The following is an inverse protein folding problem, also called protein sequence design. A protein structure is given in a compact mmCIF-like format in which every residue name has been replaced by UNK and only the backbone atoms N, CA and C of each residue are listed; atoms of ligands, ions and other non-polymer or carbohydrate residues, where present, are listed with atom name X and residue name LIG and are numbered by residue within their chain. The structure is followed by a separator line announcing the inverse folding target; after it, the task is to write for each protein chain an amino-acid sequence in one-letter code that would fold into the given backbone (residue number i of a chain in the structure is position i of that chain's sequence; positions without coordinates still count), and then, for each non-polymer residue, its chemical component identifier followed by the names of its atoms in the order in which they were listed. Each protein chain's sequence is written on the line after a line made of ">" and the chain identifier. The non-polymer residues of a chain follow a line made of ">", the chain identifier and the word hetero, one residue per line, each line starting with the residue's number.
data_IF_055005787191
#
_entry.id   IF_055005787191
#
_cell.length_a   1.000
_cell.length_b   1.000
_cell.length_c   1.000
_cell.angle_alpha   90.00
_cell.angle_beta   90.00
_cell.angle_gamma   90.00
#
_symmetry.space_group_name_H-M   'P 1'
#
loop_
_entity.id
_entity.type
_entity.pdbx_description
1 polymer ?
#
# COMPACT_ATOMS: atom_id res chain seq x y z
N UNK A 1 -29.56 8.13 -15.40
CA UNK A 1 -28.58 7.28 -16.64
C UNK A 1 -27.48 7.61 -16.68
N UNK A 2 -25.97 7.91 -15.63
CA UNK A 2 -24.83 8.05 -15.37
C UNK A 2 -24.73 6.75 -14.03
N UNK A 3 -25.89 6.56 -13.94
CA UNK A 3 -25.45 4.98 -12.99
C UNK A 3 -25.95 3.75 -13.85
N UNK A 4 -26.19 4.34 -14.92
CA UNK A 4 -26.82 2.86 -15.85
C UNK A 4 -25.34 1.84 -16.28
N UNK A 5 -25.17 0.35 -15.91
CA UNK A 5 -24.62 -0.77 -15.83
C UNK A 5 -24.12 -0.43 -18.06
N UNK A 6 -25.23 0.06 -18.52
CA UNK A 6 -25.15 -0.30 -19.77
C UNK A 6 -24.35 1.18 -20.49
N UNK A 7 -24.76 2.30 -19.84
CA UNK A 7 -24.20 3.57 -19.98
C UNK A 7 -22.30 3.24 -19.54
N UNK A 8 -22.21 2.89 -18.53
CA UNK A 8 -20.87 2.82 -18.41
C UNK A 8 -19.72 1.93 -19.15
N UNK A 9 -20.80 0.73 -19.68
CA UNK A 9 -19.86 -0.44 -20.13
C UNK A 9 -19.53 0.41 -21.35
N UNK A 10 -20.90 0.93 -22.23
CA UNK A 10 -20.60 1.66 -23.50
C UNK A 10 -19.42 2.59 -23.38
N UNK A 11 -19.60 3.77 -22.16
CA UNK A 11 -17.95 4.57 -22.06
C UNK A 11 -16.75 3.95 -22.09
N UNK A 12 -16.92 2.79 -21.03
CA UNK A 12 -15.28 2.21 -21.19
C UNK A 12 -14.83 1.50 -22.31
N UNK A 13 -15.82 1.37 -23.57
CA UNK A 13 -15.76 0.48 -24.87
C UNK A 13 -14.98 1.61 -25.74
N UNK A 14 -15.86 3.02 -25.51
CA UNK A 14 -15.48 4.37 -26.80
C UNK A 14 -13.87 4.70 -25.94
N UNK A 15 -13.68 4.61 -24.85
CA UNK A 15 -13.20 5.51 -24.07
C UNK A 15 -11.93 3.99 -23.73
N UNK A 16 -11.77 2.90 -24.43
CA UNK A 16 -10.63 2.02 -24.11
C UNK A 16 -9.12 2.12 -24.23
N UNK A 17 -9.11 3.24 -24.75
CA UNK A 17 -7.85 3.96 -24.95
C UNK A 17 -7.43 4.56 -23.59
N UNK A 18 -6.12 4.55 -23.47
CA UNK A 18 -4.98 4.54 -23.05
C UNK A 18 -5.23 5.99 -21.74
N UNK A 19 -6.97 6.25 -21.42
CA UNK A 19 -6.24 7.90 -20.86
C UNK A 19 -5.90 7.40 -19.37
N UNK A 20 -5.11 8.77 -19.12
CA UNK A 20 -4.30 8.72 -17.46
C UNK A 20 -4.93 8.51 -16.31
N UNK A 21 -4.66 7.78 -15.68
CA UNK A 21 -5.67 8.04 -14.29
C UNK A 21 -5.10 8.28 -13.14
N UNK A 22 -5.35 9.58 -12.40
CA UNK A 22 -4.57 10.20 -11.70
C UNK A 22 -4.34 9.19 -10.27
N UNK A 23 -3.32 9.41 -9.61
CA UNK A 23 -3.26 8.58 -8.42
C UNK A 23 -2.19 9.12 -7.74
N UNK A 24 -1.87 8.65 -6.29
CA UNK A 24 -1.29 9.06 -5.08
C UNK A 24 -0.11 8.07 -4.23
N UNK A 25 1.47 8.33 -3.79
CA UNK A 25 1.50 7.63 -2.57
C UNK A 25 1.20 8.52 -1.68
N UNK A 26 0.57 7.60 -0.66
CA UNK A 26 0.03 8.24 0.83
C UNK A 26 1.20 7.78 2.28
N UNK A 27 1.84 9.09 2.42
CA UNK A 27 1.89 8.20 4.24
C UNK A 27 1.18 7.27 4.70
N UNK A 28 1.18 6.56 5.58
CA UNK A 28 0.31 5.88 6.25
C UNK A 28 0.48 6.20 7.64
N UNK A 29 1.51 6.42 8.19
CA UNK A 29 2.02 6.27 9.28
C UNK A 29 2.54 7.41 10.51
N UNK A 30 3.16 8.28 9.53
CA UNK A 30 4.03 9.69 9.88
C UNK A 30 3.27 11.00 9.94
N UNK A 31 2.43 11.45 10.71
CA UNK A 31 1.95 12.37 11.09
C UNK A 31 2.61 14.00 11.02
N UNK A 32 3.67 13.97 11.11
CA UNK A 32 4.52 15.41 10.87
C UNK A 32 4.93 15.77 9.61
N UNK A 33 4.65 14.82 8.78
CA UNK A 33 5.52 15.01 7.08
C UNK A 33 3.96 15.03 6.56
N UNK A 34 4.38 15.08 5.24
CA UNK A 34 3.51 15.34 4.10
C UNK A 34 2.49 13.79 4.07
N UNK A 35 1.26 14.29 3.84
CA UNK A 35 0.30 12.89 3.49
C UNK A 35 0.69 12.40 2.45
N UNK A 36 1.15 13.15 1.49
CA UNK A 36 0.53 12.56 0.12
C UNK A 36 2.49 12.78 -0.46
N UNK A 37 3.16 11.97 -0.38
CA UNK A 37 4.60 11.54 -1.25
C UNK A 37 5.18 12.14 -2.38
N UNK A 38 3.77 11.23 -3.36
CA UNK A 38 3.84 11.95 -4.84
C UNK A 38 2.50 11.83 -5.35
N UNK A 39 2.20 12.65 -6.06
CA UNK A 39 0.68 13.00 -6.68
C UNK A 39 1.00 12.95 -8.02
N UNK A 40 0.12 12.38 -8.69
CA UNK A 40 -0.02 12.14 -9.92
C UNK A 40 -1.77 12.60 -10.43
N UNK A 41 -2.01 14.09 -11.04
CA UNK A 41 -3.29 14.55 -10.94
C UNK A 41 -3.28 15.16 -12.79
N UNK A 42 -4.70 16.19 -12.75
CA UNK A 42 -4.26 16.40 -14.51
C UNK A 42 -4.42 16.25 -15.29
N UNK A 43 -5.03 14.65 -15.42
CA UNK A 43 -4.99 13.28 -16.20
C UNK A 43 -6.47 13.70 -16.58
N UNK A 44 -6.73 13.16 -18.24
CA UNK A 44 -7.80 13.19 -18.63
C UNK A 44 -8.79 12.45 -18.20
N UNK A 45 -8.33 11.32 -17.70
CA UNK A 45 -9.77 11.04 -16.95
C UNK A 45 -10.83 11.44 -16.37
N UNK A 46 -10.22 12.37 -15.51
CA UNK A 46 -10.77 12.84 -14.00
C UNK A 46 -10.61 14.49 -14.05
N UNK A 47 -9.57 14.80 -14.94
CA UNK A 47 -9.55 16.06 -15.07
C UNK A 47 -8.90 17.07 -13.22
N UNK A 48 -8.73 16.28 -12.74
CA UNK A 48 -8.21 16.61 -11.28
C UNK A 48 -7.08 17.91 -11.67
N UNK A 49 -7.76 19.15 -11.17
CA UNK A 49 -6.90 20.44 -11.10
C UNK A 49 -6.21 20.61 -10.03
N UNK A 50 -5.98 19.23 -9.30
CA UNK A 50 -5.40 19.06 -7.46
C UNK A 50 -5.16 17.80 -7.46
N UNK A 51 -4.24 17.17 -6.61
CA UNK A 51 -3.72 16.22 -6.09
C UNK A 51 -4.66 15.39 -5.25
N UNK A 52 -4.29 13.78 -4.90
CA UNK A 52 -5.83 13.17 -4.50
C UNK A 52 -5.59 13.75 -3.16
N UNK A 53 -4.51 14.00 -2.71
CA UNK A 53 -4.35 13.83 -0.81
C UNK A 53 -4.91 15.24 -0.64
N UNK A 54 -5.35 16.67 -1.69
CA UNK A 54 -5.75 17.89 -1.16
C UNK A 54 -7.49 17.30 -0.90
N UNK A 55 -7.67 16.28 -1.04
CA UNK A 55 -9.03 15.78 -1.25
C UNK A 55 -9.51 15.13 -0.18
N UNK A 56 -8.47 14.59 0.91
CA UNK A 56 -8.32 13.59 2.24
C UNK A 56 -8.36 14.86 2.42
N UNK A 57 -7.54 15.88 2.71
CA UNK A 57 -7.15 16.72 4.14
C UNK A 57 -8.45 17.78 4.33
N UNK A 58 -9.44 17.81 3.31
CA UNK A 58 -10.57 18.33 3.21
C UNK A 58 -11.78 17.84 3.61
N UNK A 59 -11.53 16.43 4.33
CA UNK A 59 -13.01 15.82 5.11
C UNK A 59 -12.57 16.16 6.57
N UNK A 60 -13.50 16.99 7.03
CA UNK A 60 -14.09 17.20 8.30
C UNK A 60 -15.02 16.20 8.89
N UNK A 61 -14.92 15.36 9.76
CA UNK A 61 -15.62 13.92 10.06
C UNK A 61 -16.77 14.41 10.64
N UNK A 62 -17.30 16.05 11.28
CA UNK A 62 -18.56 16.79 11.22
C UNK A 62 -18.21 18.01 12.10
N UNK A 63 -19.47 18.91 11.54
CA UNK A 63 -19.29 20.17 11.93
C UNK A 63 -19.26 20.32 13.57
N UNK A 64 -19.44 19.34 14.19
CA UNK A 64 -19.95 19.13 15.85
C UNK A 64 -18.42 18.52 16.49
N UNK A 65 -17.57 17.67 15.96
CA UNK A 65 -17.00 17.36 16.68
C UNK A 65 -15.33 17.85 15.98
N UNK A 66 -14.59 18.35 17.01
CA UNK A 66 -13.36 19.00 16.76
C UNK A 66 -12.37 17.68 16.68
N UNK A 67 -11.47 17.47 15.83
CA UNK A 67 -10.12 16.15 15.48
C UNK A 67 -8.80 17.09 15.92
N UNK A 68 -8.22 16.25 16.68
CA UNK A 68 -6.92 16.29 17.13
C UNK A 68 -6.13 15.92 16.50
N UNK A 69 -6.58 14.54 15.88
CA UNK A 69 -5.53 14.06 14.49
C UNK A 69 -6.40 13.49 13.34
N UNK A 70 -5.92 13.34 12.67
CA UNK A 70 -5.91 12.53 10.87
C UNK A 70 -4.95 11.33 10.58
N UNK A 71 -5.22 10.53 10.79
CA UNK A 71 -4.22 9.44 10.08
C UNK A 71 -4.61 8.76 8.83
N UNK A 72 -4.10 8.73 7.44
CA UNK A 72 -4.54 7.49 6.46
C UNK A 72 -3.90 6.02 7.24
N UNK A 73 -4.92 5.05 6.85
CA UNK A 73 -4.62 3.60 7.59
C UNK A 73 -4.24 3.32 6.01
N UNK A 74 -5.10 3.34 5.11
CA UNK A 74 -4.40 2.27 3.71
C UNK A 74 -5.62 2.95 2.72
N UNK A 75 -5.37 2.92 1.46
CA UNK A 75 -6.09 2.84 0.48
C UNK A 75 -6.28 1.88 -0.43
N UNK A 76 -7.05 1.74 -1.20
CA UNK A 76 -7.73 0.93 -2.70
C UNK A 76 -8.79 1.12 -3.16
N UNK A 77 -8.60 0.96 -4.69
CA UNK A 77 -9.56 0.91 -5.53
C UNK A 77 -10.61 2.37 -5.54
N UNK A 78 -10.00 3.35 -4.85
CA UNK A 78 -10.59 4.59 -4.97
C UNK A 78 -11.08 5.33 -3.54
N UNK A 79 -10.99 4.16 -2.73
CA UNK A 79 -11.63 4.11 -1.10
C UNK A 79 -10.21 4.18 -0.51
N UNK A 80 -10.24 5.23 0.61
CA UNK A 80 -9.24 5.53 1.43
C UNK A 80 -10.22 5.05 3.10
N UNK A 81 -9.37 4.60 4.20
CA UNK A 81 -9.56 4.34 5.45
C UNK A 81 -8.79 5.10 6.74
N UNK A 82 -9.28 5.98 7.04
CA UNK A 82 -8.73 6.99 7.86
C UNK A 82 -8.88 6.31 9.24
N UNK A 83 -8.10 6.88 9.78
CA UNK A 83 -7.98 7.12 11.47
C UNK A 83 -8.26 8.74 11.64
N UNK A 84 -8.96 9.00 13.12
CA UNK A 84 -9.56 10.03 13.68
C UNK A 84 -9.13 9.96 14.93
N UNK A 85 -8.96 11.13 15.82
CA UNK A 85 -8.55 11.33 16.85
C UNK A 85 -9.50 12.18 17.67
N UNK A 86 -10.55 12.32 18.33
CA UNK A 86 -10.98 13.81 18.93
C UNK A 86 -9.95 13.84 19.75
N UNK A 87 -10.25 15.67 20.66
CA UNK A 87 -9.65 16.41 21.51
C UNK A 87 -9.53 15.55 23.06
N UNK A 88 -10.61 14.63 22.65
CA UNK A 88 -11.00 13.90 24.17
C UNK A 88 -9.91 12.93 24.06
N UNK A 89 -9.18 12.71 22.64
CA UNK A 89 -8.31 11.05 22.58
C UNK A 89 -9.42 9.91 22.19
N UNK A 90 -10.56 10.66 21.81
CA UNK A 90 -11.32 9.25 21.07
C UNK A 90 -10.67 8.82 19.84
N UNK A 91 -10.69 8.14 19.74
CA UNK A 91 -10.60 7.07 17.99
C UNK A 91 -11.91 6.80 17.25
N UNK A 92 -11.46 7.49 16.26
CA UNK A 92 -12.47 7.05 15.22
C UNK A 92 -12.39 6.71 13.74
N UNK A 93 -12.85 5.72 13.18
CA UNK A 93 -12.15 4.88 11.95
C UNK A 93 -13.56 5.85 10.75
N UNK A 94 -12.85 5.86 9.78
CA UNK A 94 -14.11 6.48 8.48
C UNK A 94 -13.83 5.57 6.78
N UNK A 95 -14.39 5.53 6.37
CA UNK A 95 -14.07 4.83 5.27
C UNK A 95 -14.99 5.60 4.05
N UNK A 96 -14.29 5.89 3.11
CA UNK A 96 -14.88 7.15 2.58
C UNK A 96 -14.16 7.28 0.48
N UNK A 97 -15.19 7.64 -0.29
CA UNK A 97 -14.68 8.21 -1.45
C UNK A 97 -14.31 9.80 -1.21
N UNK A 98 -12.90 10.07 -1.31
CA UNK A 98 -12.51 11.56 -1.30
C UNK A 98 -13.17 12.34 -2.27
N UNK A 99 -12.82 11.96 -3.46
CA UNK A 99 -13.30 12.68 -4.78
C UNK A 99 -15.08 12.92 -4.70
N UNK A 100 -15.95 11.76 -3.83
CA UNK A 100 -17.13 12.25 -4.35
C UNK A 100 -17.56 12.85 -2.73
N UNK A 101 -16.76 13.34 -2.24
CA UNK A 101 -16.79 13.67 -0.76
C UNK A 101 -17.89 12.80 0.54
N UNK A 102 -18.12 11.60 -0.12
CA UNK A 102 -18.78 10.81 1.07
C UNK A 102 -17.95 9.91 1.92
N UNK A 103 -18.29 10.33 3.38
CA UNK A 103 -17.71 9.31 4.40
C UNK A 103 -18.42 8.69 4.81
N UNK A 104 -18.68 7.27 5.78
CA UNK A 104 -18.85 6.85 6.71
C UNK A 104 -18.20 6.20 7.62
N UNK A 105 -18.43 6.62 8.88
CA UNK A 105 -18.29 6.21 10.17
C UNK A 105 -18.32 4.89 10.25
N UNK A 106 -17.41 4.09 10.47
CA UNK A 106 -17.06 2.83 11.17
C UNK A 106 -17.72 2.75 12.38
N UNK A 107 -18.48 2.08 12.82
CA UNK A 107 -18.83 1.53 14.44
C UNK A 107 -17.88 0.71 15.13
N UNK A 108 -17.52 0.80 16.17
CA UNK A 108 -16.33 0.23 16.87
C UNK A 108 -17.11 -1.69 17.09
N UNK A 109 -15.98 -2.39 17.09
CA UNK A 109 -16.58 -3.78 17.01
C UNK A 109 -17.23 -3.49 18.77
N UNK A 110 -18.67 -4.63 18.76
CA UNK A 110 -19.38 -4.17 19.96
C UNK A 110 -19.11 -4.54 20.93
N UNK A 111 -18.00 -5.26 21.29
CA UNK A 111 -17.17 -5.42 22.84
C UNK A 111 -16.14 -4.88 23.09
N UNK A 112 -16.06 -3.65 22.75
CA UNK A 112 -14.79 -2.88 22.50
C UNK A 112 -15.20 -1.35 22.75
N UNK A 113 -14.63 -0.95 24.12
CA UNK A 113 -15.04 0.31 24.22
C UNK A 113 -13.63 1.52 23.39
N UNK A 114 -13.95 2.29 23.33
CA UNK A 114 -12.69 3.37 22.85
C UNK A 114 -11.21 3.17 23.52
N UNK A 115 -11.39 3.17 24.40
CA UNK A 115 -10.36 2.87 26.04
C UNK A 115 -9.73 1.32 25.18
N UNK A 116 -10.29 0.38 24.83
CA UNK A 116 -9.67 -0.95 24.86
C UNK A 116 -9.35 -0.66 23.23
N UNK A 117 -9.33 -0.20 22.32
CA UNK A 117 -8.82 0.04 21.32
C UNK A 117 -7.40 0.89 21.41
N UNK A 118 -7.49 2.08 22.30
CA UNK A 118 -6.00 2.69 22.48
C UNK A 118 -5.39 2.00 22.93
N UNK A 119 -5.63 0.86 24.11
CA UNK A 119 -4.70 -0.28 24.58
C UNK A 119 -4.45 -1.30 23.37
N UNK A 120 -5.34 -1.68 22.49
CA UNK A 120 -4.93 -2.57 21.15
C UNK A 120 -4.04 -1.92 20.31
N UNK A 121 -4.10 -0.63 20.56
CA UNK A 121 -3.07 0.30 19.22
C UNK A 121 -1.48 0.25 20.27
N UNK A 122 -1.68 0.25 21.00
CA UNK A 122 -0.65 0.30 22.10
C UNK A 122 0.34 -1.26 21.54
N UNK A 123 -0.24 -2.28 21.47
CA UNK A 123 -0.13 -4.10 21.59
C UNK A 123 0.61 -3.80 19.88
N UNK A 124 2.12 -4.43 19.90
CA UNK A 124 3.32 -5.07 18.73
C UNK A 124 2.41 -5.95 17.45
N UNK A 125 1.25 -6.61 18.45
CA UNK A 125 0.40 -7.59 17.61
C UNK A 125 -0.55 -7.51 17.26
N UNK A 126 -0.73 -6.00 17.22
CA UNK A 126 -1.89 -5.57 16.71
C UNK A 126 -2.41 -4.84 15.60
N UNK A 127 -2.84 -4.77 14.49
CA UNK A 127 -2.92 -3.54 13.41
C UNK A 127 -4.90 -3.55 12.91
N UNK A 128 -4.89 -2.26 12.70
CA UNK A 128 -6.15 -1.46 12.02
C UNK A 128 -5.85 -1.07 10.72
N UNK A 129 -4.70 -1.19 10.04
CA UNK A 129 -4.72 -0.67 8.83
C UNK A 129 -5.38 -1.29 7.88
N UNK A 130 -6.24 -2.57 7.79
CA UNK A 130 -6.78 -3.44 7.12
C UNK A 130 -7.90 -2.81 5.99
N UNK A 131 -7.68 -2.63 4.47
CA UNK A 131 -9.12 -2.13 3.57
C UNK A 131 -9.15 -3.04 2.53
N UNK A 132 -10.28 -3.79 2.54
CA UNK A 132 -10.24 -4.37 1.19
C UNK A 132 -11.61 -4.52 0.25
N UNK A 133 -11.29 -4.32 -1.06
CA UNK A 133 -12.41 -3.88 -1.91
C UNK A 133 -13.08 -4.98 -2.85
N UNK A 134 -14.40 -5.14 -2.78
CA UNK A 134 -14.64 -6.12 -3.72
C UNK A 134 -15.16 -5.35 -4.54
N UNK A 135 -14.36 -5.74 -6.03
CA UNK A 135 -14.81 -4.88 -7.45
C UNK A 135 -16.00 -5.86 -8.37
N UNK A 136 -16.73 -5.26 -8.74
CA UNK A 136 -17.38 -5.92 -10.01
C UNK A 136 -17.21 -5.38 -11.28
N UNK A 137 -17.19 -5.81 -12.32
CA UNK A 137 -16.30 -4.70 -13.86
C UNK A 137 -16.07 -3.57 -13.30
N UNK A 138 -15.11 -3.44 -12.64
CA UNK A 138 -14.06 -2.25 -12.81
C UNK A 138 -14.81 -0.98 -11.47
N UNK A 139 -15.82 -1.83 -10.72
CA UNK A 139 -16.21 -0.98 -10.03
C UNK A 139 -16.15 -1.48 -8.46
N UNK A 140 -15.84 -0.53 -6.89
CA UNK A 140 -16.17 -0.86 -6.11
C UNK A 140 -17.49 -1.40 -5.56
N UNK A 141 -17.91 -2.55 -5.34
CA UNK A 141 -19.80 -2.70 -4.94
C UNK A 141 -19.88 -2.88 -3.38
N UNK A 142 -18.69 -3.06 -2.66
CA UNK A 142 -18.24 -3.34 -1.45
C UNK A 142 -17.02 -3.21 -0.80
N UNK A 143 -17.06 -3.31 0.45
CA UNK A 143 -15.37 -2.87 1.58
C UNK A 143 -15.72 -3.58 2.55
N UNK A 144 -14.61 -4.39 3.05
CA UNK A 144 -14.00 -4.53 4.70
C UNK A 144 -13.19 -3.91 5.29
N UNK A 145 -13.33 -3.15 6.57
CA UNK A 145 -12.53 -3.07 7.23
C UNK A 145 -11.81 -4.05 8.38
N UNK A 146 -10.53 -4.45 7.96
CA UNK A 146 -10.08 -5.47 8.67
C UNK A 146 -9.08 -5.13 9.77
N UNK A 147 -9.07 -5.64 10.95
CA UNK A 147 -8.43 -5.45 12.31
C UNK A 147 -7.62 -7.17 12.51
N UNK A 148 -6.10 -6.78 12.15
CA UNK A 148 -5.41 -8.16 12.21
C UNK A 148 -4.94 -8.12 13.95
N UNK A 149 -4.81 -9.55 14.29
CA UNK A 149 -4.54 -9.57 15.85
C UNK A 149 -3.77 -11.01 15.52
N UNK A 150 -2.59 -10.96 16.15
CA UNK A 150 -1.71 -12.52 16.37
C UNK A 150 -1.60 -12.43 17.58
N UNK A 151 -1.64 -13.46 18.26
CA UNK A 151 -1.63 -14.27 19.77
C UNK A 151 -0.26 -14.05 20.44
N UNK A 152 0.76 -13.63 19.59
CA UNK A 152 2.23 -13.19 19.97
C UNK A 152 2.79 -12.74 18.69
N UNK A 153 4.46 -12.34 19.13
CA UNK A 153 5.29 -12.36 18.18
C UNK A 153 5.66 -13.52 17.33
N UNK A 154 5.46 -14.58 17.74
CA UNK A 154 5.35 -15.37 17.01
C UNK A 154 4.43 -16.44 17.23
N UNK A 155 3.66 -16.62 16.28
CA UNK A 155 2.18 -17.31 15.87
C UNK A 155 1.97 -17.95 14.97
N UNK A 156 1.00 -19.14 14.95
CA UNK A 156 0.82 -19.66 13.34
C UNK A 156 -0.80 -19.24 13.58
N UNK A 157 -1.38 -18.37 14.20
CA UNK A 157 -2.90 -18.10 14.40
C UNK A 157 -3.05 -16.29 14.27
N UNK A 158 -3.75 -16.23 13.19
CA UNK A 158 -4.10 -14.58 13.01
C UNK A 158 -5.69 -14.63 13.56
N UNK A 159 -6.33 -13.68 14.43
CA UNK A 159 -7.31 -13.02 14.49
C UNK A 159 -7.87 -12.13 13.22
N UNK A 160 -8.85 -11.94 13.26
CA UNK A 160 -9.38 -11.16 12.07
C UNK A 160 -10.90 -10.55 12.98
N UNK A 161 -10.46 -9.16 12.96
CA UNK A 161 -12.07 -8.66 13.13
C UNK A 161 -12.75 -8.06 11.99
N UNK A 162 -13.75 -8.44 11.16
CA UNK A 162 -13.91 -7.77 9.79
C UNK A 162 -15.43 -7.07 10.12
N UNK A 163 -15.39 -6.01 9.33
CA UNK A 163 -16.25 -5.02 9.42
C UNK A 163 -16.66 -5.10 8.01
N UNK A 164 -17.74 -5.30 7.21
CA UNK A 164 -18.91 -5.33 6.20
C UNK A 164 -19.52 -4.38 6.09
N UNK A 165 -19.52 -3.77 4.75
CA UNK A 165 -20.12 -2.83 3.81
C UNK A 165 -21.82 -3.24 3.64
N UNK A 166 -21.40 -4.65 3.46
CA UNK A 166 -22.64 -5.21 3.04
C UNK A 166 -23.73 -5.14 3.80
N UNK A 167 -23.00 -5.86 5.16
CA UNK A 167 -24.08 -6.53 6.30
C UNK A 167 -24.24 -5.04 7.48
N UNK A 168 -22.81 -3.97 7.60
CA UNK A 168 -23.11 -2.72 8.90
C UNK A 168 -22.60 -3.64 9.92
N UNK A 169 -22.14 -5.14 10.29
CA UNK A 169 -21.85 -5.49 11.08
C UNK A 169 -19.98 -5.78 11.09
N UNK A 170 -19.56 -6.23 12.56
CA UNK A 170 -18.20 -6.90 12.63
C UNK A 170 -18.40 -8.23 12.70
N UNK A 171 -17.62 -9.00 12.06
CA UNK A 171 -17.67 -10.45 12.44
C UNK A 171 -15.66 -10.59 13.08
N UNK A 172 -16.04 -12.19 13.85
CA UNK A 172 -14.42 -12.36 14.33
C UNK A 172 -14.21 -13.90 13.89
N UNK A 173 -12.84 -13.36 12.63
CA UNK A 173 -12.67 -14.81 12.17
C UNK A 173 -11.06 -14.95 12.45
N UNK A 174 -10.78 -16.73 12.88
CA UNK A 174 -9.80 -17.02 13.25
C UNK A 174 -9.25 -17.88 11.90
N UNK A 175 -7.71 -17.98 11.74
CA UNK A 175 -7.65 -18.59 10.71
C UNK A 175 -5.83 -18.62 10.70
N UNK A 176 -5.65 -20.07 10.34
CA UNK A 176 -3.91 -20.23 10.83
C UNK A 176 -3.38 -20.67 9.53
N UNK A 177 -2.15 -20.64 9.65
CA UNK A 177 -1.14 -20.99 8.90
C UNK A 177 -0.40 -22.17 9.17
N UNK A 178 0.10 -22.93 8.36
CA UNK A 178 0.37 -23.97 8.25
C UNK A 178 1.52 -24.23 9.01
N UNK A 179 2.35 -22.80 9.13
CA UNK A 179 3.88 -23.18 10.29
C UNK A 179 3.70 -21.68 10.67
N UNK A 180 3.92 -21.61 12.48
CA UNK A 180 4.78 -20.48 12.67
C UNK A 180 5.46 -19.40 12.46
N UNK A 181 4.78 -18.11 12.29
CA UNK A 181 5.68 -17.13 11.80
C UNK A 181 6.01 -15.87 12.83
N UNK A 182 6.62 -15.01 12.80
CA UNK A 182 7.08 -13.92 13.37
C UNK A 182 6.73 -12.74 12.61
N UNK A 183 5.79 -11.43 13.10
CA UNK A 183 4.76 -11.18 12.75
C UNK A 183 4.82 -9.91 12.93
N UNK A 184 6.55 -9.31 12.81
CA UNK A 184 6.83 -8.11 13.74
C UNK A 184 6.63 -6.83 12.44
N UNK A 185 5.88 -7.27 11.30
CA UNK A 185 5.80 -6.33 10.05
C UNK A 185 4.54 -5.98 9.50
N UNK A 186 3.61 -6.70 10.66
CA UNK A 186 1.84 -6.69 10.52
C UNK A 186 1.01 -5.50 10.07
N UNK A 187 2.05 -4.39 10.47
CA UNK A 187 1.50 -3.17 10.03
C UNK A 187 1.75 -2.81 8.46
N UNK A 188 2.55 -3.82 7.59
CA UNK A 188 2.80 -3.45 6.36
C UNK A 188 1.99 -4.27 5.55
N UNK A 189 0.77 -4.05 5.44
CA UNK A 189 -0.07 -4.75 4.82
C UNK A 189 -0.30 -4.18 3.40
N UNK A 190 -0.60 -4.91 2.43
CA UNK A 190 -0.61 -4.24 0.90
C UNK A 190 -1.98 -4.99 0.02
N UNK A 191 -3.26 -4.16 -0.15
CA UNK A 191 -4.19 -4.38 -0.47
C UNK A 191 -4.22 -5.09 -1.90
N UNK A 192 -5.08 -6.18 -2.70
CA UNK A 192 -5.37 -6.00 -3.42
C UNK A 192 -5.94 -6.90 -4.19
N UNK A 193 -7.13 -6.63 -4.95
CA UNK A 193 -8.13 -7.66 -5.72
C UNK A 193 -8.79 -8.26 -4.24
N UNK A 194 -9.24 -7.36 -3.16
CA UNK A 194 -10.01 -8.37 -1.87
C UNK A 194 -9.04 -9.21 -1.13
N UNK A 195 -7.85 -9.50 -1.51
CA UNK A 195 -6.71 -9.68 -0.66
C UNK A 195 -5.92 -9.00 0.43
N UNK A 196 -5.30 -9.10 1.51
CA UNK A 196 -4.31 -8.56 2.35
C UNK A 196 -3.38 -9.32 2.11
N UNK A 197 -1.68 -8.45 1.74
CA UNK A 197 -0.45 -9.37 1.72
C UNK A 197 0.42 -8.49 2.64
N UNK A 198 0.56 -9.74 4.03
CA UNK A 198 1.49 -9.47 4.70
C UNK A 198 3.32 -10.15 5.04
N UNK A 199 3.87 -9.01 5.38
CA UNK A 199 5.59 -9.54 4.88
C UNK A 199 5.36 -10.62 6.62
N UNK A 200 6.02 -11.91 6.54
CA UNK A 200 6.83 -12.37 6.94
C UNK A 200 7.48 -13.52 7.59
N UNK A 201 8.28 -14.22 8.60
CA UNK A 201 9.48 -14.81 8.61
C UNK A 201 9.10 -15.94 9.42
N UNK A 202 10.15 -17.34 9.27
CA UNK A 202 9.91 -18.31 9.51
C UNK A 202 10.71 -18.92 10.66
N UNK A 203 11.91 -18.10 10.21
CA UNK A 203 12.74 -18.40 11.35
C UNK A 203 13.75 -17.25 11.96
N UNK A 204 14.49 -17.08 13.14
CA UNK A 204 15.35 -15.71 12.84
C UNK A 204 16.98 -15.36 12.54
N UNK A 205 17.17 -16.49 11.15
CA UNK A 205 18.27 -16.57 10.72
C UNK A 205 18.31 -15.51 9.29
N UNK A 206 17.17 -14.89 9.21
CA UNK A 206 17.01 -14.41 7.89
C UNK A 206 16.96 -13.31 8.40
N UNK A 207 18.00 -11.86 7.94
CA UNK A 207 17.64 -10.80 8.40
C UNK A 207 16.94 -9.83 8.02
N UNK A 208 15.67 -10.50 6.93
CA UNK A 208 14.44 -9.81 6.53
C UNK A 208 13.20 -10.91 6.42
N UNK A 209 11.83 -10.53 6.22
CA UNK A 209 10.87 -11.09 5.91
C UNK A 209 11.08 -12.09 4.72
N UNK A 210 10.91 -13.18 4.80
CA UNK A 210 11.15 -14.53 3.92
C UNK A 210 9.90 -14.67 3.12
N UNK A 211 9.25 -14.20 3.56
CA UNK A 211 7.34 -14.97 3.62
C UNK A 211 6.76 -14.05 3.11
N UNK A 212 5.69 -13.79 1.92
CA UNK A 212 4.33 -13.47 2.04
C UNK A 212 3.46 -14.11 2.29
N UNK A 213 2.29 -13.50 3.56
CA UNK A 213 0.90 -14.35 3.91
C UNK A 213 -0.44 -13.70 2.85
N UNK A 214 -0.62 -14.30 2.08
CA UNK A 214 -1.69 -13.33 1.51
C UNK A 214 -2.95 -14.42 2.24
N UNK A 215 -4.25 -13.31 2.06
CA UNK A 215 -5.81 -13.74 2.40
C UNK A 215 -6.42 -13.02 1.98
N UNK A 216 -7.94 -13.88 1.44
CA UNK A 216 -8.89 -13.28 0.66
C UNK A 216 -9.72 -13.84 1.78
N UNK A 217 -10.51 -12.38 1.79
CA UNK A 217 -11.50 -11.56 2.65
C UNK A 217 -13.02 -12.09 2.33
N UNK A 218 -13.34 -12.37 0.93
CA UNK A 218 -14.66 -12.75 0.20
C UNK A 218 -14.31 -14.17 -0.24
N UNK A 219 -13.38 -14.86 -0.11
CA UNK A 219 -13.30 -16.08 -0.67
C UNK A 219 -12.87 -16.86 0.41
N UNK A 220 -12.04 -16.61 1.18
CA UNK A 220 -10.95 -17.18 2.22
C UNK A 220 -11.41 -18.08 2.87
N UNK A 221 -10.98 -19.75 3.16
CA UNK A 221 -10.80 -20.35 4.17
C UNK A 221 -9.87 -20.34 5.39
N UNK A 222 -10.19 -21.54 5.99
CA UNK A 222 -10.03 -21.26 7.63
C UNK A 222 -8.09 -21.23 7.51
N UNK A 223 -7.37 -21.22 6.49
CA UNK A 223 -5.90 -21.41 6.19
C UNK A 223 -5.34 -20.10 5.40
N UNK A 224 -4.34 -19.55 5.43
CA UNK A 224 -3.86 -18.83 5.00
C UNK A 224 -2.40 -19.34 4.39
N UNK A 225 -1.92 -19.05 3.28
CA UNK A 225 -0.87 -19.65 2.43
C UNK A 225 0.16 -18.73 2.75
N UNK A 226 1.45 -19.39 2.89
CA UNK A 226 2.62 -18.47 3.19
C UNK A 226 3.60 -18.83 1.84
N UNK A 227 3.76 -18.01 0.83
CA UNK A 227 4.13 -17.51 -0.49
C UNK A 227 5.59 -17.34 -0.03
N UNK A 228 6.53 -17.95 -0.06
CA UNK A 228 8.21 -17.92 0.10
C UNK A 228 8.91 -16.73 -1.07
N UNK A 229 9.20 -15.64 -1.04
CA UNK A 229 10.08 -15.14 -1.90
C UNK A 229 11.05 -15.93 -2.79
N UNK A 230 10.99 -14.96 -3.64
CA UNK A 230 12.08 -16.08 -4.91
C UNK A 230 13.31 -16.26 -4.87
N UNK A 231 14.09 -15.17 -4.04
CA UNK A 231 15.32 -14.67 -3.33
C UNK A 231 15.85 -15.75 -2.37
N UNK A 232 15.15 -16.13 -2.11
CA UNK A 232 15.69 -16.82 -0.18
C UNK A 232 16.48 -17.88 -0.59
N UNK A 233 16.64 -18.50 -1.39
CA UNK A 233 18.08 -19.61 -1.29
C UNK A 233 18.98 -18.80 -1.95
N UNK A 234 18.99 -18.17 -3.03
CA UNK A 234 20.18 -18.17 -4.39
C UNK A 234 20.28 -16.30 -3.99
N UNK A 235 19.69 -15.94 -3.68
CA UNK A 235 20.27 -14.05 -3.10
C UNK A 235 20.12 -13.36 -2.66
N UNK A 236 19.80 -14.54 -0.86
CA UNK A 236 19.69 -13.77 0.50
C UNK A 236 20.85 -13.05 0.85
N UNK A 237 21.83 -13.53 0.94
CA UNK A 237 23.14 -13.07 0.90
C UNK A 237 23.89 -11.86 0.50
N UNK A 238 23.09 -11.47 -0.87
CA UNK A 238 23.68 -10.36 -1.79
C UNK A 238 22.86 -9.38 -1.66
N UNK A 239 21.88 -9.44 -1.60
CA UNK A 239 20.22 -8.67 -1.02
C UNK A 239 20.63 -7.36 -0.18
N UNK A 240 20.77 -5.69 -0.94
CA UNK A 240 21.36 -4.73 0.03
C UNK A 240 20.34 -4.01 0.76
N UNK A 241 19.00 -4.63 0.73
CA UNK A 241 17.58 -3.69 1.39
C UNK A 241 16.74 -4.63 2.27
N UNK A 242 15.87 -3.70 2.73
CA UNK A 242 15.01 -4.60 3.47
C UNK A 242 13.69 -4.89 1.91
N UNK A 243 13.06 -5.96 2.21
CA UNK A 243 12.32 -5.84 1.07
C UNK A 243 11.03 -5.29 1.01
N UNK A 244 10.89 -4.52 -0.04
CA UNK A 244 10.02 -3.49 -0.36
C UNK A 244 8.74 -4.16 -1.65
N UNK A 245 7.55 -4.32 -0.59
CA UNK A 245 6.17 -5.06 -1.22
C UNK A 245 5.37 -3.63 -1.40
N UNK A 246 4.88 -3.84 -2.71
CA UNK A 246 3.94 -3.13 -3.34
C UNK A 246 3.15 -3.04 -4.84
N UNK A 247 1.93 -2.59 -5.30
CA UNK A 247 1.25 -2.48 -6.33
C UNK A 247 1.92 -2.21 -7.20
N UNK A 248 1.61 -3.00 -8.44
CA UNK A 248 2.13 -2.45 -10.12
C UNK A 248 1.18 -3.05 -11.12
N UNK A 249 0.41 -2.64 -12.07
CA UNK A 249 -0.40 -3.47 -13.03
C UNK A 249 -1.72 -4.28 -12.53
N UNK A 250 -1.88 -4.30 -11.71
CA UNK A 250 -2.98 -5.48 -10.82
C UNK A 250 -2.36 -5.86 -10.55
N UNK A 251 -0.81 -6.57 -9.82
CA UNK A 251 0.05 -7.41 -9.32
C UNK A 251 0.59 -6.82 -8.01
N UNK A 252 0.53 -7.72 -7.31
CA UNK A 252 1.57 -8.07 -5.92
C UNK A 252 2.79 -7.61 -6.79
N UNK A 253 3.51 -7.11 -6.13
CA UNK A 253 5.57 -6.56 -7.03
C UNK A 253 6.12 -6.25 -5.54
N UNK A 254 7.48 -7.33 -5.80
CA UNK A 254 8.36 -7.29 -4.98
C UNK A 254 9.69 -6.73 -5.80
N UNK A 255 10.66 -5.66 -4.87
CA UNK A 255 11.96 -5.56 -5.35
C UNK A 255 12.86 -4.96 -4.62
N UNK A 256 14.15 -5.36 -5.67
CA UNK A 256 15.22 -4.90 -4.73
C UNK A 256 16.44 -4.89 -5.12
N UNK A 257 17.92 -4.65 -4.86
CA UNK A 257 18.97 -4.41 -5.34
C UNK A 257 19.57 -5.33 -4.57
N UNK A 258 20.84 -5.86 -6.01
CA UNK A 258 21.54 -7.06 -5.40
C UNK A 258 22.49 -6.63 -5.55
N UNK A 259 23.97 -7.08 -4.72
CA UNK A 259 25.24 -7.05 -4.89
C UNK A 259 25.60 -8.03 -6.06
N UNK A 260 26.07 -7.65 -7.18
CA UNK A 260 26.72 -8.99 -7.68
C UNK A 260 28.44 -9.79 -7.35
N UNK A 261 29.02 -10.84 -7.16
CA UNK A 261 29.86 -11.44 -6.59
C UNK A 261 31.02 -11.00 -7.67
N UNK A 262 31.08 -9.94 -8.89
CA UNK A 262 32.08 -9.37 -9.80
C UNK A 262 31.63 -7.81 -9.28
N UNK A 263 32.73 -7.49 -8.90
CA UNK A 263 33.63 -6.54 -8.99
C UNK A 263 31.89 -4.64 -8.79
N UNK A 264 30.96 -5.07 -7.93
CA UNK A 264 30.60 -3.77 -7.03
C UNK A 264 29.54 -3.00 -8.22
N UNK A 265 29.53 -4.66 -9.12
CA UNK A 265 28.17 -4.18 -10.23
C UNK A 265 26.81 -4.15 -9.27
N UNK A 266 25.57 -3.26 -9.22
CA UNK A 266 24.05 -3.59 -8.40
C UNK A 266 23.74 -4.05 -9.63
N UNK A 267 22.44 -4.91 -8.97
CA UNK A 267 21.16 -5.34 -10.40
C UNK A 267 19.74 -5.37 -9.41
N UNK A 268 18.81 -4.30 -9.91
CA UNK A 268 17.47 -4.07 -9.64
C UNK A 268 17.07 -4.92 -9.99
N UNK A 269 16.01 -5.84 -9.04
CA UNK A 269 15.50 -7.27 -9.60
C UNK A 269 14.07 -6.35 -8.99
N UNK A 270 12.91 -7.17 -9.90
CA UNK A 270 11.90 -6.91 -9.58
C UNK A 270 10.57 -7.99 -10.14
N UNK A 271 10.22 -8.35 -9.14
CA UNK A 271 8.67 -10.08 -9.53
C UNK A 271 7.93 -9.97 -9.15
N UNK A 272 6.61 -9.88 -9.84
CA UNK A 272 5.76 -10.04 -9.90
C UNK A 272 4.81 -11.36 -9.06
N UNK A 273 4.19 -11.23 -8.54
CA UNK A 273 2.92 -12.58 -7.77
C UNK A 273 2.15 -12.65 -8.65
N UNK A 274 2.24 -14.09 -9.16
CA UNK A 274 1.24 -14.85 -10.21
C UNK A 274 0.70 -16.26 -9.43
N UNK A 275 1.04 -16.28 -8.17
CA UNK A 275 0.38 -17.13 -7.50
C UNK A 275 0.50 -17.24 -6.36
N UNK A 276 -0.55 -18.08 -5.42
CA UNK A 276 -0.62 -17.74 -4.02
C UNK A 276 -0.09 -19.26 -3.46
N UNK A 277 0.61 -20.25 -4.14
CA UNK A 277 0.95 -21.71 -4.01
C UNK A 277 2.07 -21.39 -2.95
N UNK A 278 2.30 -21.97 -2.38
CA UNK A 278 3.45 -22.44 -1.45
C UNK A 278 5.02 -22.50 -2.41
N UNK A 279 5.23 -22.19 -3.12
CA UNK A 279 6.66 -22.37 -4.26
C UNK A 279 7.14 -21.13 -3.99
N UNK A 280 8.21 -20.98 -4.66
CA UNK A 280 9.04 -19.85 -5.25
C UNK A 280 8.67 -19.45 -6.35
N UNK A 281 8.24 -20.45 -7.34
CA UNK A 281 7.56 -20.25 -8.65
C UNK A 281 6.27 -19.74 -8.87
N UNK A 282 5.56 -19.24 -7.37
CA UNK A 282 4.69 -18.17 -7.31
C UNK A 282 4.76 -17.30 -8.03
N UNK A 283 6.36 -16.77 -7.90
CA UNK A 283 6.85 -15.34 -8.20
C UNK A 283 7.64 -15.15 -9.78
N UNK A 284 7.36 -14.33 -10.45
CA UNK A 284 7.76 -13.98 -11.87
C UNK A 284 8.76 -13.58 -12.01
N UNK A 285 10.20 -13.19 -12.36
CA UNK A 285 11.02 -12.24 -12.45
C UNK A 285 10.22 -11.57 -13.89
N UNK A 286 10.24 -10.33 -13.65
CA UNK A 286 9.72 -9.12 -14.50
C UNK A 286 11.14 -8.25 -15.21
N UNK A 287 11.23 -8.18 -14.25
CA UNK A 287 12.89 -6.99 -14.29
C UNK A 287 14.15 -7.45 -13.59
N UNK A 288 15.64 -7.29 -14.62
CA UNK A 288 16.22 -7.11 -14.29
C UNK A 288 17.34 -6.13 -14.75
N UNK A 289 17.72 -5.10 -14.08
CA UNK A 289 18.37 -4.31 -14.85
C UNK A 289 19.66 -3.95 -14.06
N UNK A 290 21.16 -3.99 -14.82
CA UNK A 290 21.98 -3.72 -13.91
C UNK A 290 22.06 -2.12 -13.98
N UNK A 291 22.69 -1.28 -12.84
CA UNK A 291 22.70 -0.25 -12.57
C UNK A 291 23.97 -0.07 -12.21
N UNK A 292 24.81 -0.01 -14.18
CA UNK A 292 26.21 0.91 -14.46
C UNK A 292 26.84 1.72 -13.38
N UNK A 293 27.68 2.08 -12.72
CA UNK A 293 28.15 2.91 -12.50
C UNK A 293 28.02 3.90 -10.89
N UNK A 294 28.80 3.53 -10.65
CA UNK A 294 28.93 5.18 -9.77
C UNK A 294 28.49 5.10 -8.26
N UNK A 295 28.72 4.16 -7.82
CA UNK A 295 28.34 4.27 -6.00
C UNK A 295 27.16 4.77 -5.22
N UNK A 296 25.80 5.22 -6.71
CA UNK A 296 24.53 5.44 -6.36
C UNK A 296 24.05 4.58 -5.81
N UNK A 297 24.11 4.59 -4.20
CA UNK A 297 22.92 4.11 -3.57
C UNK A 297 21.46 4.42 -4.13
N UNK A 298 20.79 3.91 -4.97
CA UNK A 298 18.93 3.91 -5.08
C UNK A 298 18.28 2.43 -4.84
N UNK A 299 17.93 3.14 -3.44
CA UNK A 299 16.39 2.20 -2.70
C UNK A 299 15.28 2.60 -3.31
N UNK A 300 14.89 1.39 -3.84
CA UNK A 300 13.42 1.10 -3.89
C UNK A 300 12.43 1.28 -3.15
N UNK A 301 11.46 2.59 -3.40
CA UNK A 301 10.45 2.58 -2.76
C UNK A 301 9.21 1.98 -3.04
N UNK A 302 8.58 2.66 -4.27
CA UNK A 302 7.18 2.12 -4.61
C UNK A 302 7.29 1.86 -6.74
N UNK A 303 6.69 1.26 -7.18
CA UNK A 303 6.46 1.05 -7.98
C UNK A 303 5.38 1.80 -8.71
N UNK A 304 5.68 1.95 -10.01
CA UNK A 304 4.21 2.94 -10.42
C UNK A 304 3.11 2.28 -10.62
N UNK A 305 1.78 2.65 -10.27
CA UNK A 305 0.76 1.64 -9.87
C UNK A 305 0.16 1.06 -11.18
N UNK A 306 0.47 1.90 -12.34
CA UNK A 306 -0.18 1.82 -13.67
C UNK A 306 0.91 1.03 -14.67
N UNK A 307 1.86 0.94 -14.29
CA UNK A 307 3.50 1.18 -15.38
C UNK A 307 3.99 0.38 -14.86
N UNK A 308 4.33 -1.13 -14.78
CA UNK A 308 5.35 -2.25 -14.22
C UNK A 308 6.87 -1.84 -15.29
N UNK A 309 6.49 -1.01 -15.93
CA UNK A 309 8.13 -0.45 -16.38
C UNK A 309 8.79 0.67 -16.08
N UNK A 310 8.23 1.31 -14.56
CA UNK A 310 8.75 2.35 -13.88
C UNK A 310 8.67 1.95 -12.62
N UNK A 311 9.90 2.73 -11.92
CA UNK A 311 10.31 2.06 -10.17
C UNK A 311 10.58 3.57 -9.88
N UNK A 312 9.82 4.16 -8.84
CA UNK A 312 10.74 5.18 -7.64
C UNK A 312 11.33 4.56 -6.83
N UNK A 313 12.78 5.05 -7.05
CA UNK A 313 13.73 4.90 -5.78
C UNK A 313 14.50 6.50 -5.78
N UNK A 314 14.87 6.01 -4.25
CA UNK A 314 15.10 7.24 -3.29
C UNK A 314 16.77 7.03 -3.72
N UNK A 315 17.52 7.90 -4.43
CA UNK A 315 18.63 8.13 -4.64
C UNK A 315 19.61 9.02 -3.48
N UNK A 316 20.64 8.31 -2.81
CA UNK A 316 20.79 8.89 -1.67
C UNK A 316 21.65 10.02 -1.48
N UNK A 317 22.96 9.95 -2.83
CA UNK A 317 24.03 10.41 -3.16
C UNK A 317 22.95 12.15 -3.27
N UNK A 318 21.89 11.66 -4.06
CA UNK A 318 21.10 13.27 -4.40
C UNK A 318 20.23 13.77 -3.85
N UNK A 319 19.61 12.77 -2.75
CA UNK A 319 19.21 13.56 -1.67
C UNK A 319 17.17 13.62 -2.57
N UNK A 320 17.07 12.80 -2.98
CA UNK A 320 15.89 12.90 -4.22
C UNK A 320 15.40 11.89 -4.71
N UNK A 321 13.84 11.63 -5.18
CA UNK A 321 13.35 10.69 -5.22
C UNK A 321 13.45 10.84 -7.07
N UNK A 322 13.75 9.94 -7.58
CA UNK A 322 14.39 9.11 -8.96
C UNK A 322 13.19 8.58 -9.61
N UNK A 323 12.78 8.95 -10.39
CA UNK A 323 11.72 7.59 -11.46
C UNK A 323 12.81 7.04 -12.47
N UNK A 324 12.78 5.88 -12.08
CA UNK A 324 13.59 4.63 -12.91
C UNK A 324 12.56 4.28 -14.17
N UNK A 325 12.70 3.78 -15.75
CA UNK A 325 12.41 3.50 -16.37
C UNK A 325 12.99 2.71 -16.47
N UNK A 326 12.86 0.99 -16.05
CA UNK A 326 13.13 -0.26 -16.03
C UNK A 326 13.59 -0.50 -17.60
N UNK A 327 12.65 -0.52 -18.41
CA UNK A 327 12.55 -0.66 -19.98
C UNK A 327 13.69 -0.32 -20.83
N UNK A 328 13.32 1.22 -20.75
CA UNK A 328 14.53 2.33 -21.76
C UNK A 328 16.10 2.22 -20.68
N UNK A 329 16.10 1.59 -19.22
CA UNK A 329 17.03 1.87 -18.61
C UNK A 329 17.54 3.13 -18.45
N UNK A 330 16.63 4.45 -18.29
CA UNK A 330 17.17 5.94 -18.33
C UNK A 330 16.32 6.40 -16.76
N UNK A 331 17.29 6.99 -15.97
CA UNK A 331 17.04 7.96 -14.95
C UNK A 331 16.15 9.36 -15.17
N UNK A 332 14.76 9.43 -14.81
CA UNK A 332 14.61 11.18 -14.78
C UNK A 332 14.42 11.24 -13.25
N UNK A 333 15.16 12.29 -13.23
CA UNK A 333 15.42 13.33 -11.72
C UNK A 333 14.00 14.02 -11.82
N UNK A 334 13.00 14.16 -10.32
CA UNK A 334 12.15 15.35 -10.40
C UNK A 334 12.54 15.99 -8.81
N UNK A 335 12.92 17.01 -9.33
CA UNK A 335 13.28 17.88 -7.65
C UNK A 335 11.77 18.32 -7.12
N UNK A 336 11.49 18.35 -6.40
CA UNK A 336 10.58 19.19 -5.23
C UNK A 336 10.47 20.20 -5.41
N UNK A 337 11.43 21.23 -5.84
CA UNK A 337 11.35 22.76 -6.15
C UNK A 337 10.37 23.41 -7.41
N UNK A 338 10.30 22.32 -8.32
CA UNK A 338 10.02 22.49 -9.26
C UNK A 338 7.95 22.45 -8.94
N UNK A 339 7.43 23.38 -8.88
CA UNK A 339 6.13 23.11 -8.17
C UNK A 339 5.18 22.18 -9.49
N UNK A 340 5.47 22.25 -10.75
CA UNK A 340 4.45 21.57 -11.49
C UNK A 340 5.45 20.47 -12.26
N UNK A 341 5.70 19.23 -12.23
CA UNK A 341 6.42 18.59 -13.88
C UNK A 341 5.31 18.20 -14.77
N UNK A 342 5.11 18.35 -15.51
CA UNK A 342 4.53 17.45 -16.28
C UNK A 342 5.19 16.02 -16.66
N UNK A 343 4.53 15.14 -16.71
CA UNK A 343 4.65 13.39 -16.52
C UNK A 343 5.06 13.51 -18.22
N UNK A 344 5.23 11.85 -18.55
CA UNK A 344 5.17 11.72 -19.84
C UNK A 344 3.59 10.93 -21.07
N UNK A 345 2.99 11.63 -19.70
CA UNK A 345 1.67 10.53 -20.52
C UNK A 345 0.46 12.97 -20.11
N UNK A 346 1.19 13.55 -20.54
CA UNK A 346 0.60 15.27 -19.90
C UNK A 346 0.41 15.55 -18.61
N UNK A 347 -0.09 14.57 -17.52
CA UNK A 347 -0.04 14.40 -16.54
C UNK A 347 0.54 15.37 -15.48
N UNK A 348 0.17 16.26 -14.29
CA UNK A 348 1.28 17.00 -13.39
C UNK A 348 1.67 16.04 -12.56
N UNK A 349 2.92 15.94 -12.05
CA UNK A 349 3.77 15.07 -11.01
C UNK A 349 4.24 15.91 -9.93
N UNK A 350 3.61 16.19 -8.87
CA UNK A 350 4.16 16.59 -7.56
C UNK A 350 4.82 15.77 -6.70
N UNK A 351 5.89 15.96 -6.04
CA UNK A 351 6.78 15.64 -5.16
C UNK A 351 6.87 16.91 -3.65
N UNK A 352 6.37 16.10 -2.49
CA UNK A 352 6.28 16.35 -1.18
C UNK A 352 6.58 15.63 0.41
N UNK A 353 7.37 16.45 0.95
CA UNK A 353 7.77 16.04 2.23
C UNK A 353 8.94 14.72 1.66
N UNK A 354 9.25 14.53 0.58
CA UNK A 354 9.90 13.06 0.21
C UNK A 354 11.38 13.26 1.20
N UNK A 355 12.16 14.02 1.25
CA UNK A 355 13.52 13.84 1.66
C UNK A 355 13.41 14.15 2.95
N UNK A 356 12.45 14.82 3.68
CA UNK A 356 11.99 14.48 5.27
C UNK A 356 11.67 12.92 5.27
N UNK A 357 11.04 12.39 4.50
CA UNK A 357 10.25 11.18 5.02
C UNK A 357 11.38 10.55 4.74
N UNK A 358 12.44 10.54 3.99
CA UNK A 358 13.41 9.32 3.68
C UNK A 358 14.55 9.62 4.82
N UNK A 359 14.69 10.66 5.08
CA UNK A 359 15.85 10.95 6.30
C UNK A 359 15.36 10.44 7.46
N UNK A 360 14.12 10.06 7.72
CA UNK A 360 13.68 9.57 8.77
C UNK A 360 13.58 8.01 8.53
N UNK A 361 13.23 7.61 7.34
CA UNK A 361 13.57 6.10 7.15
C UNK A 361 14.52 5.51 6.88
N UNK A 362 15.59 5.88 6.19
CA UNK A 362 16.66 5.42 5.66
C UNK A 362 17.72 5.45 6.33
N UNK A 363 17.95 5.70 7.72
CA UNK A 363 19.64 5.57 8.48
C UNK A 363 18.65 3.78 9.29
N UNK A 364 17.17 3.59 9.14
CA UNK A 364 16.66 2.49 10.21
C UNK A 364 16.96 1.09 9.18
N UNK A 365 16.91 1.86 7.91
CA UNK A 365 16.94 0.98 6.19
C UNK A 365 17.82 0.13 6.07
N UNK A 366 18.77 1.12 6.16
CA UNK A 366 20.51 0.34 6.26
C UNK A 366 21.07 0.49 7.50
N UNK A 367 21.02 0.78 8.42
CA UNK A 367 21.97 0.63 9.61
C UNK A 367 21.56 -0.37 10.17
N UNK A 368 20.01 -0.50 10.11
CA UNK A 368 19.01 -1.21 11.02
C UNK A 368 18.69 -2.92 10.37
N UNK A 369 19.92 -3.16 9.50
CA UNK A 369 18.97 -4.32 8.99
C UNK A 369 18.54 -5.41 10.27
N UNK A 370 19.55 -5.70 11.16
CA UNK A 370 19.10 -6.56 12.24
C UNK A 370 18.19 -5.80 13.17
N UNK A 371 17.52 -4.75 12.98
CA UNK A 371 16.03 -4.49 13.34
C UNK A 371 14.58 -5.05 12.80
N UNK A 372 14.07 -5.90 13.59
CA UNK A 372 12.58 -6.41 12.83
C UNK A 372 11.76 -5.43 12.51
N UNK A 373 12.10 -3.68 12.33
CA UNK A 373 11.05 -2.98 12.18
C UNK A 373 11.75 -2.49 10.52
N UNK A 374 10.52 -2.50 9.82
CA UNK A 374 10.37 -1.97 8.45
C UNK A 374 9.84 -0.37 8.81
N UNK A 375 10.53 0.29 8.02
CA UNK A 375 10.42 1.68 8.44
C UNK A 375 9.22 2.84 6.91
N UNK A 376 9.46 1.71 5.84
CA UNK A 376 8.62 2.72 4.98
C UNK A 376 7.35 2.29 5.00
N UNK A 377 6.46 2.85 5.18
CA UNK A 377 4.50 2.94 5.05
C UNK A 377 4.14 3.87 4.48
N UNK A 378 3.62 3.26 3.41
CA UNK A 378 2.62 4.26 2.35
C UNK A 378 1.42 3.19 1.98
N UNK A 379 0.58 3.77 1.47
CA UNK A 379 -0.57 3.28 0.81
C UNK A 379 -0.44 3.63 -0.76
N UNK A 380 -0.49 2.98 -1.95
CA UNK A 380 -1.29 3.62 -3.33
C UNK A 380 -2.45 3.77 -3.85
N UNK A 381 -2.93 5.61 -3.67
CA UNK A 381 -4.33 5.78 -3.88
C UNK A 381 -4.67 6.08 -5.07
N UNK A 382 -5.03 4.36 -5.98
CA UNK A 382 -5.26 4.93 -7.40
C UNK A 382 -6.79 5.28 -7.38
N UNK A 383 -7.00 5.96 -8.43
CA UNK A 383 -8.47 6.26 -8.80
C UNK A 383 -9.04 4.72 -9.93
N UNK A 384 -9.76 3.67 -9.63
CA UNK A 384 -10.85 3.25 -10.67
C UNK A 384 -11.16 4.08 -11.49
N UNK A 385 -11.42 2.94 -12.85
CA UNK A 385 -11.84 3.83 -14.09
C UNK A 385 -13.12 4.66 -14.29
N UNK A 386 -14.45 3.52 -13.17
CA UNK A 386 -14.82 4.51 -12.72
C UNK A 386 -15.47 4.62 -11.17
N UNK A 387 -15.76 5.48 -10.78
CA UNK A 387 -16.44 5.35 -9.64
C UNK A 387 -17.90 6.00 -8.95
N UNK A 388 -18.38 4.72 -8.53
CA UNK A 388 -19.76 5.18 -7.74
C UNK A 388 -19.65 5.61 -6.44
N UNK A 389 -20.91 5.99 -6.19
CA UNK A 389 -21.26 6.33 -4.77
C UNK A 389 -20.61 5.23 -3.64
N UNK A 390 -20.03 5.40 -2.89
CA UNK A 390 -19.32 4.90 -1.36
C UNK A 390 -20.89 3.41 -1.52
N UNK A 391 -20.15 2.33 -1.22
CA UNK A 391 -20.88 1.40 -1.03
C UNK A 391 -21.42 1.11 0.31
N UNK A 392 -22.89 0.95 0.94
CA UNK A 392 -23.57 1.21 1.88
C UNK A 392 -24.26 -0.08 1.66
N UNK A 393 -25.06 -0.49 3.10
CA UNK A 393 -26.09 -1.75 3.08
C UNK A 393 -26.66 -1.03 2.01
N UNK A 394 -27.62 -1.77 1.49
CA UNK A 394 -28.56 -2.02 0.66
C UNK A 394 -29.71 -2.20 1.91
N UNK A 395 -30.66 -0.92 1.56
CA UNK A 395 -31.81 -0.33 2.32
C UNK A 395 -32.89 -1.45 2.54
#
# INVERSE_FOLDING_TARGET
>A
MIDSNVFRDLYESLNSSSSSVSWSIMSTRNKTLSLEIVGHHGCERWGLTESLGSFITRHNPSETTTVRKTCILSCTDGLVLLYTETIEGAPMYHVGNPLLRQWVQIPLPPHLSGYDVVRLQENQCFNDNGLVTKMEKGIAVGYKVVWTLVSGLVSNELTFMIYSSETGLWITKEVRCLRSLIWTRLAHSVPLNGFLHWLATIDNSSMDANYVVAYDFYNGGDECPIIPFPDIQQFQATRLFKRTMTTSAGFVVYCNVYSDNNEGERAIRVWRLVSTNEHPNSWQLLWKVNTKGGGVDYLPVVMHPLNSDIIYCWSCNKNALVLFNLRARKFSFHKEEKKKNKSMDGCIMTFTGCKEYMDLIYPKFVNDMYSAAHNLFFSQYVLPRWLNPLPKLSP
#
